data_IF_026208374296
#
_entry.id   IF_026208374296
#
_cell.length_a   1.000
_cell.length_b   1.000
_cell.length_c   1.000
_cell.angle_alpha   90.00
_cell.angle_beta   90.00
_cell.angle_gamma   90.00
#
_symmetry.space_group_name_H-M   'P 1'
#
loop_
_entity.id
_entity.type
_entity.pdbx_description
1 polymer ?
#
# COMPACT_ATOMS: atom_id res chain seq x y z
N UNK A 1 -0.02 -4.14 -27.74
CA UNK A 1 0.96 -4.39 -26.83
C UNK A 1 0.47 -4.53 -25.25
N UNK A 2 0.97 -5.72 -24.86
CA UNK A 2 1.15 -5.62 -23.33
C UNK A 2 1.75 -4.86 -22.51
N UNK A 3 1.05 -4.72 -21.53
CA UNK A 3 1.68 -3.25 -20.61
C UNK A 3 2.09 -4.93 -19.43
N UNK A 4 3.87 -3.82 -19.68
CA UNK A 4 4.83 -4.77 -18.85
C UNK A 4 5.02 -4.72 -17.15
N UNK A 5 4.33 -5.39 -16.81
CA UNK A 5 4.27 -5.15 -15.11
C UNK A 5 5.58 -5.69 -14.32
N UNK A 6 6.57 -4.25 -13.45
CA UNK A 6 7.54 -3.91 -12.95
C UNK A 6 7.24 -4.67 -11.77
N UNK A 7 6.55 -4.40 -11.21
CA UNK A 7 6.18 -4.63 -9.87
C UNK A 7 4.53 -5.40 -9.68
N UNK A 8 4.53 -6.55 -8.98
CA UNK A 8 3.71 -7.38 -8.58
C UNK A 8 3.51 -7.89 -7.07
N UNK A 9 2.32 -7.37 -6.30
CA UNK A 9 2.11 -7.77 -4.70
C UNK A 9 1.00 -8.84 -4.77
N UNK A 10 0.77 -10.31 -4.21
CA UNK A 10 -0.33 -10.75 -3.85
C UNK A 10 -0.37 -10.35 -2.32
N UNK A 11 -1.80 -10.27 -1.74
CA UNK A 11 -2.15 -10.37 -0.71
C UNK A 11 -1.12 -9.81 0.20
N UNK A 12 -0.69 -8.66 0.16
CA UNK A 12 0.68 -7.82 0.95
C UNK A 12 -0.24 -7.18 2.22
N UNK A 13 0.05 -7.83 3.17
CA UNK A 13 -0.48 -7.17 4.66
C UNK A 13 0.97 -6.84 5.35
N UNK A 14 0.76 -5.56 5.76
CA UNK A 14 2.04 -4.83 6.45
C UNK A 14 1.28 -4.51 7.94
N UNK A 15 2.15 -5.12 9.01
CA UNK A 15 1.61 -4.57 10.55
C UNK A 15 2.73 -4.07 10.82
N UNK A 16 2.12 -3.13 12.02
CA UNK A 16 3.07 -2.14 12.77
C UNK A 16 2.65 -2.70 14.17
N UNK A 17 3.21 -3.08 15.31
CA UNK A 17 2.99 -3.94 16.63
C UNK A 17 1.64 -4.53 16.66
N UNK A 18 0.62 -3.91 16.85
CA UNK A 18 -0.67 -4.15 17.19
C UNK A 18 -1.61 -3.72 15.90
N UNK A 19 -0.85 -3.12 14.92
CA UNK A 19 -1.85 -1.89 13.96
C UNK A 19 -1.74 -2.86 12.68
N UNK A 20 -2.70 -3.21 12.04
CA UNK A 20 -2.84 -3.41 10.44
C UNK A 20 -2.85 -2.37 9.82
N UNK A 21 -1.23 -1.96 9.01
CA UNK A 21 -1.71 -0.57 8.42
C UNK A 21 -1.93 -1.12 6.89
N UNK A 22 -1.90 -2.24 6.20
CA UNK A 22 -2.27 -3.10 4.95
C UNK A 22 -2.82 -4.15 5.38
N UNK A 23 -4.01 -4.37 4.46
CA UNK A 23 -4.51 -5.34 4.84
C UNK A 23 -5.13 -6.37 3.09
N UNK A 24 -4.14 -7.58 3.22
CA UNK A 24 -4.22 -8.28 1.87
C UNK A 24 -4.60 -6.97 0.69
N UNK A 25 -3.57 -6.85 0.13
CA UNK A 25 -4.00 -5.86 -0.85
C UNK A 25 -2.90 -6.39 -1.86
N UNK A 26 -4.11 -6.22 -3.37
CA UNK A 26 -3.20 -6.74 -4.50
C UNK A 26 -2.44 -5.47 -5.16
N UNK A 27 -1.59 -5.25 -5.88
CA UNK A 27 -0.99 -4.33 -7.10
C UNK A 27 -0.42 -4.54 -8.10
N UNK A 28 -0.58 -4.20 -8.90
CA UNK A 28 0.74 -4.13 -10.45
C UNK A 28 1.04 -2.73 -10.42
N UNK A 29 1.94 -2.85 -10.73
CA UNK A 29 2.71 -1.00 -11.01
C UNK A 29 3.48 -1.64 -12.47
N UNK A 30 3.10 -1.01 -13.59
CA UNK A 30 3.38 -0.85 -14.74
C UNK A 30 4.77 0.10 -15.57
N UNK A 31 5.49 -0.77 -16.22
CA UNK A 31 6.48 0.27 -16.39
C UNK A 31 5.92 1.49 -17.49
N UNK A 32 7.08 2.49 -16.89
CA UNK A 32 6.63 3.99 -17.63
C UNK A 32 5.41 4.51 -16.83
N UNK A 33 4.64 4.20 -15.90
CA UNK A 33 3.73 4.44 -15.31
C UNK A 33 4.07 5.02 -13.97
N UNK A 34 3.39 6.73 -13.13
CA UNK A 34 4.20 7.09 -12.33
C UNK A 34 3.01 6.82 -11.06
N UNK A 35 3.01 6.45 -9.93
CA UNK A 35 1.83 6.23 -9.04
C UNK A 35 1.86 6.79 -7.65
N UNK A 36 0.92 7.28 -7.27
CA UNK A 36 0.92 8.50 -5.56
C UNK A 36 0.24 7.64 -4.88
N UNK A 37 0.37 7.20 -3.88
CA UNK A 37 0.13 6.67 -2.40
C UNK A 37 -0.68 7.90 -1.79
N UNK A 38 -1.79 8.07 -1.81
CA UNK A 38 -2.50 9.03 -0.70
C UNK A 38 -3.17 8.39 0.40
N UNK A 39 -3.02 8.46 2.01
CA UNK A 39 -3.11 8.07 2.98
C UNK A 39 -3.73 9.46 3.72
N UNK A 40 -4.64 9.11 4.64
CA UNK A 40 -5.35 9.71 5.92
C UNK A 40 -4.42 9.58 6.88
N UNK A 41 -3.50 10.47 7.25
CA UNK A 41 -3.21 10.63 8.65
C UNK A 41 -4.23 10.44 10.34
N UNK A 42 -4.03 9.54 10.22
CA UNK A 42 -4.46 9.26 11.38
C UNK A 42 -4.38 9.97 12.84
N UNK A 43 -4.28 11.14 13.51
CA UNK A 43 -4.21 11.43 14.51
C UNK A 43 -4.85 11.35 16.00
N UNK A 44 -3.40 10.08 16.26
CA UNK A 44 -3.37 9.32 17.69
C UNK A 44 -3.69 10.75 18.64
N UNK A 45 -5.02 9.94 19.53
CA UNK A 45 -5.05 10.86 20.61
C UNK A 45 -3.95 10.46 21.75
N UNK A 46 -3.32 12.13 22.01
CA UNK A 46 -2.94 11.72 23.19
C UNK A 46 -4.08 11.71 24.65
N UNK A 47 -3.62 10.48 25.44
CA UNK A 47 -4.14 10.20 26.21
C UNK A 47 -3.96 11.12 27.32
N UNK A 48 -5.08 11.61 27.61
CA UNK A 48 -5.08 13.16 28.95
C UNK A 48 -5.80 12.08 29.96
#
# INVERSE_FOLDING_TARGET
MTEEVIVETKNLTKKYKHNTALNNINLKLEKGKVYGFIVKLVQVRPHL
#
